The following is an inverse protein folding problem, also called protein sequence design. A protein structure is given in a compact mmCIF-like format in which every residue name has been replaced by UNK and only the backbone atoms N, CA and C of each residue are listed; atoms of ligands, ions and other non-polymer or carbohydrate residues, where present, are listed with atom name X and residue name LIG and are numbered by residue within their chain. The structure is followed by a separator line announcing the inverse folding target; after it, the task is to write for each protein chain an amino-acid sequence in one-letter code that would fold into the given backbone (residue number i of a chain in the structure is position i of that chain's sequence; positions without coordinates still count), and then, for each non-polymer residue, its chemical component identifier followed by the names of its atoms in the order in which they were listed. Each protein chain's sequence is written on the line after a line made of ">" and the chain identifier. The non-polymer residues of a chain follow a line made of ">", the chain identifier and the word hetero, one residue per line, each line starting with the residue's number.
data_IF_039573103816
#
_entry.id   IF_039573103816
#
_cell.length_a   1.000
_cell.length_b   1.000
_cell.length_c   1.000
_cell.angle_alpha   90.00
_cell.angle_beta   90.00
_cell.angle_gamma   90.00
#
_symmetry.space_group_name_H-M   'P 1'
#
loop_
_entity.id
_entity.type
_entity.pdbx_description
1 polymer ?
#
# COMPACT_ATOMS: atom_id res chain seq x y z
N UNK A 1 -12.74 -2.87 27.88
CA UNK A 1 -13.38 -3.32 26.73
C UNK A 1 -12.63 -2.13 25.25
N UNK A 2 -11.30 -2.09 25.28
CA UNK A 2 -10.91 -0.68 24.13
C UNK A 2 -11.83 -1.33 22.58
N UNK A 3 -13.11 -0.56 22.58
CA UNK A 3 -13.25 -0.42 20.90
C UNK A 3 -12.32 0.18 20.15
N UNK A 4 -12.10 -0.41 19.34
CA UNK A 4 -11.19 0.37 18.31
C UNK A 4 -12.48 1.23 17.43
N UNK A 5 -12.16 2.22 17.11
CA UNK A 5 -13.00 3.33 16.23
C UNK A 5 -13.65 2.30 14.95
N UNK A 6 -14.55 2.54 14.57
CA UNK A 6 -14.67 2.07 12.93
C UNK A 6 -14.33 3.26 12.52
N UNK A 7 -13.31 2.56 11.27
CA UNK A 7 -12.32 3.36 10.63
C UNK A 7 -13.49 3.54 9.35
N UNK A 8 -14.44 4.30 9.47
CA UNK A 8 -15.49 4.63 8.60
C UNK A 8 -15.22 5.83 7.69
N UNK A 9 -13.63 5.43 6.95
CA UNK A 9 -12.95 6.39 6.05
C UNK A 9 -13.55 6.18 4.69
N UNK A 10 -14.85 7.50 4.45
CA UNK A 10 -14.96 7.35 3.44
C UNK A 10 -14.26 7.20 2.21
N UNK A 11 -14.19 6.52 1.15
CA UNK A 11 -13.23 6.73 0.20
C UNK A 11 -12.84 7.88 -0.90
N UNK A 12 -14.58 9.26 -0.70
CA UNK A 12 -14.12 9.86 -1.09
C UNK A 12 -13.37 10.88 -0.24
N UNK A 13 -12.83 10.81 1.25
CA UNK A 13 -12.15 11.46 2.43
C UNK A 13 -11.11 10.83 2.19
N UNK A 14 -10.61 10.00 1.82
CA UNK A 14 -9.20 8.91 1.83
C UNK A 14 -7.97 9.89 1.17
N UNK A 15 -7.18 10.18 1.85
CA UNK A 15 -5.70 10.78 0.89
C UNK A 15 -5.52 10.18 -0.33
N UNK A 16 -5.55 10.49 -1.37
CA UNK A 16 -5.24 9.90 -3.18
C UNK A 16 -3.84 9.95 -2.86
N UNK A 17 -3.00 8.74 -3.35
CA UNK A 17 -1.45 8.85 -4.39
C UNK A 17 -2.22 8.13 -6.01
N UNK A 18 -1.78 9.12 -6.78
CA UNK A 18 -1.34 9.15 -8.01
C UNK A 18 -0.46 7.77 -8.53
N UNK A 19 -0.88 6.70 -9.24
CA UNK A 19 0.35 5.79 -9.68
C UNK A 19 0.78 5.83 -10.73
N UNK A 20 1.69 6.05 -11.20
CA UNK A 20 2.23 5.98 -12.69
C UNK A 20 3.00 4.50 -13.12
N UNK A 21 2.83 3.57 -13.17
CA UNK A 21 3.28 2.67 -13.33
C UNK A 21 4.08 2.52 -15.21
N UNK A 22 5.10 2.00 -15.30
CA UNK A 22 5.42 1.57 -16.77
C UNK A 22 4.45 0.11 -17.35
N UNK A 23 4.09 0.10 -18.36
CA UNK A 23 2.86 -0.35 -18.51
C UNK A 23 3.26 -1.84 -18.75
N UNK A 24 4.29 -2.19 -18.73
CA UNK A 24 4.76 -3.90 -18.32
C UNK A 24 3.95 -4.17 -16.84
N UNK A 25 4.39 -3.02 -15.84
CA UNK A 25 3.93 -3.16 -14.57
C UNK A 25 2.95 -3.28 -14.38
N UNK A 26 2.21 -2.34 -14.83
CA UNK A 26 0.56 -2.32 -14.92
C UNK A 26 -0.04 -3.62 -15.26
N UNK A 27 0.73 -4.48 -16.19
CA UNK A 27 -0.10 -5.27 -16.84
C UNK A 27 0.38 -6.68 -15.71
N UNK A 28 1.42 -6.29 -15.18
CA UNK A 28 1.79 -7.59 -13.84
C UNK A 28 0.71 -7.65 -13.09
N UNK A 29 0.65 -6.13 -12.84
CA UNK A 29 -0.63 -6.03 -11.69
C UNK A 29 -1.56 -6.57 -11.36
N UNK A 30 -2.23 -5.79 -13.07
CA UNK A 30 -3.22 -6.30 -12.92
C UNK A 30 -3.80 -8.09 -13.68
N UNK A 31 -2.73 -8.52 -14.08
CA UNK A 31 -2.29 -10.11 -14.06
C UNK A 31 -3.42 -10.59 -12.72
N UNK A 32 -1.83 -10.20 -11.46
CA UNK A 32 -1.71 -10.46 -10.56
C UNK A 32 -3.16 -10.55 -9.40
N UNK A 33 -3.83 -9.14 -9.61
CA UNK A 33 -4.47 -8.43 -8.87
C UNK A 33 -6.08 -9.41 -9.41
N UNK A 34 -6.56 -9.83 -10.72
CA UNK A 34 -6.96 -11.05 -11.24
C UNK A 34 -6.90 -12.49 -10.67
N UNK A 35 -6.35 -12.90 -10.60
CA UNK A 35 -5.65 -14.15 -9.82
C UNK A 35 -5.71 -14.17 -8.45
N UNK A 36 -5.74 -13.09 -7.79
CA UNK A 36 -6.35 -13.07 -5.95
C UNK A 36 -7.59 -12.87 -6.49
N UNK A 37 -8.63 -12.20 -7.37
CA UNK A 37 -9.36 -11.74 -6.84
C UNK A 37 -10.08 -10.59 -6.48
N UNK A 38 -8.60 -9.68 -6.25
CA UNK A 38 -8.88 -8.20 -5.59
C UNK A 38 -8.65 -7.58 -7.19
N UNK A 39 -9.49 -5.77 -6.57
CA UNK A 39 -9.28 -4.78 -7.47
C UNK A 39 -7.59 -4.50 -7.47
N UNK A 40 -7.06 -3.77 -8.47
CA UNK A 40 -6.22 -3.74 -8.88
C UNK A 40 -5.43 -2.66 -7.35
N UNK A 41 -6.41 -1.68 -6.89
CA UNK A 41 -6.01 -0.72 -6.38
C UNK A 41 -5.61 -1.35 -4.51
N UNK A 42 -6.72 -2.39 -4.74
CA UNK A 42 -6.80 -3.34 -3.25
C UNK A 42 -4.74 -4.18 -3.60
N UNK A 43 -4.83 -4.54 -4.80
CA UNK A 43 -3.19 -4.95 -4.79
C UNK A 43 -2.38 -4.11 -4.81
N UNK A 44 -2.52 -2.88 -5.16
CA UNK A 44 -1.48 -2.34 -5.13
C UNK A 44 -0.90 -1.78 -3.77
N UNK A 45 -1.93 -1.69 -2.99
CA UNK A 45 -2.06 -1.56 -1.27
C UNK A 45 -1.39 -2.24 -0.40
N UNK A 46 -1.47 -3.73 -0.66
CA UNK A 46 -1.44 -5.04 -0.45
C UNK A 46 0.46 -4.65 -0.40
N UNK A 47 1.05 -4.63 -1.97
CA UNK A 47 2.28 -4.53 -2.42
C UNK A 47 2.96 -3.70 -1.76
N UNK A 48 2.19 -2.01 -1.48
CA UNK A 48 2.87 -1.19 -0.67
C UNK A 48 3.09 -1.60 0.42
N UNK A 49 1.91 -2.25 1.36
CA UNK A 49 1.80 -2.48 2.78
C UNK A 49 3.42 -3.24 2.77
N UNK A 50 3.09 -4.26 2.23
CA UNK A 50 4.78 -5.20 2.37
C UNK A 50 6.20 -4.86 2.26
N UNK A 51 6.33 -4.23 0.90
CA UNK A 51 6.67 -3.04 1.08
C UNK A 51 7.80 -1.78 1.93
N UNK A 52 6.67 -1.53 2.32
CA UNK A 52 7.45 -0.41 3.57
C UNK A 52 7.59 -1.42 5.41
N UNK A 53 6.67 -2.39 5.32
CA UNK A 53 6.65 -3.44 6.68
C UNK A 53 8.34 -3.98 6.00
N UNK A 54 8.57 -4.27 4.90
CA UNK A 54 10.21 -4.68 4.57
C UNK A 54 11.47 -3.59 5.23
N UNK A 55 10.88 -2.31 4.06
CA UNK A 55 11.95 -1.04 4.52
C UNK A 55 11.89 -0.62 6.16
N UNK A 56 10.65 -1.03 6.92
CA UNK A 56 10.99 -0.45 8.69
C UNK A 56 11.88 -1.89 8.84
N UNK A 57 11.70 -3.15 8.94
CA UNK A 57 12.58 -4.17 9.30
C UNK A 57 14.03 -3.85 9.01
N UNK A 58 14.56 -3.70 7.54
CA UNK A 58 15.56 -3.49 7.62
C UNK A 58 15.98 -2.06 7.98
N UNK A 59 15.53 -1.36 8.87
CA UNK A 59 15.62 0.12 9.18
C UNK A 59 15.51 1.20 8.63
N UNK A 60 15.16 1.45 7.50
CA UNK A 60 15.48 2.12 6.66
C UNK A 60 14.81 3.49 6.97
N UNK A 61 13.66 3.60 7.69
CA UNK A 61 12.95 4.70 8.30
C UNK A 61 14.23 5.08 9.46
N UNK A 62 14.76 4.51 10.16
CA UNK A 62 15.48 4.94 11.08
C UNK A 62 16.00 6.43 11.14
N UNK A 63 15.88 7.31 11.00
CA UNK A 63 16.81 8.62 10.69
C UNK A 63 17.57 8.20 11.41
N UNK A 64 18.97 8.36 11.23
CA UNK A 64 20.41 8.64 11.78
C UNK A 64 20.03 10.12 12.47
N UNK A 65 19.11 10.63 13.58
CA UNK A 65 19.67 11.42 14.20
C UNK A 65 20.59 11.59 14.54
N UNK A 66 21.49 12.06 13.79
CA UNK A 66 23.04 12.41 13.85
C UNK A 66 23.64 14.01 13.69
N UNK A 67 23.79 14.57 14.68
CA UNK A 67 23.84 15.57 15.08
C UNK A 67 23.03 16.62 15.21
#
# INVERSE_FOLDING_TARGET
>A
MNTLPPNNVSPAKSPRVAFYPPPEIKEKLEKLASIERRSISQMALLLVEEGLERAQKEGKFNESKDD
#
